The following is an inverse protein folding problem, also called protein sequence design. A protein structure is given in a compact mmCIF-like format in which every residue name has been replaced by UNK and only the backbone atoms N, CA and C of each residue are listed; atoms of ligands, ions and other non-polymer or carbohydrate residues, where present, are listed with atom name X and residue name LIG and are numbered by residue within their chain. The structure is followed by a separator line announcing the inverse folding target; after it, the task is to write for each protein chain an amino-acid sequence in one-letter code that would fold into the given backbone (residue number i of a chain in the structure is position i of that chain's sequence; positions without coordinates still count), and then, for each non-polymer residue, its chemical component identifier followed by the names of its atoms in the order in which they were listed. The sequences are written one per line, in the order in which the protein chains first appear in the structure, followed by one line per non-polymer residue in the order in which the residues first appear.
data_IF_663365014233
#
_entry.id   IF_663365014233
#
_cell.length_a   1.000
_cell.length_b   1.000
_cell.length_c   1.000
_cell.angle_alpha   90.00
_cell.angle_beta   90.00
_cell.angle_gamma   90.00
#
_symmetry.space_group_name_H-M   'P 1'
#
loop_
_entity.id
_entity.type
_entity.pdbx_description
1 polymer ?
#
# COMPACT_ATOMS: atom_id res chain seq x y z
N UNK A 1 15.74 3.80 -0.66
CA UNK A 1 14.38 4.17 -1.98
C UNK A 1 14.37 2.66 -2.13
N UNK A 2 13.29 1.90 -1.88
CA UNK A 2 13.56 0.35 -2.16
C UNK A 2 12.55 -0.06 -3.14
N UNK A 3 13.19 -0.95 -4.18
CA UNK A 3 12.50 -1.42 -5.20
C UNK A 3 12.08 -2.40 -5.59
N UNK A 4 12.16 -3.93 -4.54
CA UNK A 4 11.94 -4.58 -3.95
C UNK A 4 11.25 -4.75 -2.63
N UNK A 5 10.76 -6.05 -2.36
CA UNK A 5 10.73 -6.15 -0.73
C UNK A 5 9.57 -7.33 -0.55
N UNK A 6 9.10 -8.20 0.74
CA UNK A 6 9.17 -9.81 0.71
C UNK A 6 7.64 -9.38 1.71
N UNK A 7 6.66 -10.08 1.24
CA UNK A 7 5.04 -10.04 2.39
C UNK A 7 4.64 -11.17 1.83
N UNK A 8 5.74 -12.13 2.54
CA UNK A 8 5.42 -13.75 2.81
C UNK A 8 4.67 -14.29 3.51
N UNK A 9 4.63 -13.97 4.65
CA UNK A 9 3.61 -14.30 5.83
C UNK A 9 1.89 -14.48 5.56
N UNK A 10 1.34 -15.13 6.53
CA UNK A 10 0.06 -14.91 6.77
C UNK A 10 -0.52 -13.63 6.74
N UNK A 11 -1.89 -13.31 6.39
CA UNK A 11 -2.56 -11.64 6.71
C UNK A 11 -2.59 -11.37 8.45
N UNK A 12 -2.68 -12.66 8.84
CA UNK A 12 -2.42 -12.66 10.58
C UNK A 12 -1.41 -12.02 11.04
N UNK A 13 -0.84 -12.38 10.55
CA UNK A 13 0.89 -12.54 11.46
C UNK A 13 1.54 -10.97 11.01
N UNK A 14 0.71 -9.88 10.09
CA UNK A 14 1.25 -8.84 9.87
C UNK A 14 -0.05 -8.10 10.70
N UNK A 15 -1.65 -8.43 10.80
CA UNK A 15 -2.70 -7.54 10.82
C UNK A 15 -2.68 -7.23 13.17
N UNK A 16 -2.01 -8.56 13.52
CA UNK A 16 -2.23 -8.91 14.57
C UNK A 16 -1.45 -8.06 15.33
N UNK A 17 0.00 -6.97 14.70
CA UNK A 17 0.59 -6.20 14.89
C UNK A 17 0.28 -4.90 14.45
N UNK A 18 -1.06 -4.48 14.06
CA UNK A 18 -1.40 -3.39 14.02
C UNK A 18 -2.91 -2.91 14.25
N UNK A 19 -3.65 -4.21 14.16
CA UNK A 19 -5.03 -3.54 14.49
C UNK A 19 -5.91 -4.54 15.16
N UNK A 20 -6.78 -4.45 16.28
CA UNK A 20 -8.05 -5.01 16.63
C UNK A 20 -8.22 -5.51 15.89
N UNK A 21 -9.37 -6.91 16.22
CA UNK A 21 -10.12 -7.96 15.22
C UNK A 21 -11.59 -6.84 14.88
N UNK A 22 -12.08 -5.86 15.67
CA UNK A 22 -13.09 -5.40 15.65
C UNK A 22 -12.97 -3.96 14.59
N UNK A 23 -11.99 -4.01 14.69
CA UNK A 23 -11.69 -2.32 13.73
C UNK A 23 -10.87 -2.75 11.78
N UNK A 24 -11.15 -4.03 11.83
CA UNK A 24 -11.54 -4.52 10.75
C UNK A 24 -12.22 -5.50 9.94
N UNK A 25 -12.52 -5.16 8.45
CA UNK A 25 -13.40 -6.02 7.49
C UNK A 25 -12.90 -6.53 6.20
N UNK A 26 -11.97 -7.33 6.74
CA UNK A 26 -10.92 -8.31 6.31
C UNK A 26 -11.22 -9.58 6.71
N UNK A 27 -11.06 -10.49 5.67
CA UNK A 27 -11.81 -11.95 5.94
C UNK A 27 -10.61 -12.93 6.30
N UNK A 28 -11.20 -13.37 7.00
CA UNK A 28 -9.80 -14.20 7.81
C UNK A 28 -9.24 -15.39 6.39
N UNK A 29 -8.01 -15.60 6.73
CA UNK A 29 -7.25 -16.52 5.47
C UNK A 29 -6.09 -17.03 6.35
N UNK A 30 -5.92 -17.86 6.68
CA UNK A 30 -4.81 -18.53 6.86
C UNK A 30 -3.50 -19.50 6.23
N UNK A 31 -3.72 -18.58 4.28
CA UNK A 31 -2.92 -19.18 3.53
C UNK A 31 -2.11 -17.65 3.64
N UNK A 32 -0.15 -18.33 3.98
CA UNK A 32 0.65 -17.30 3.18
C UNK A 32 0.74 -16.66 2.13
N UNK A 33 0.96 -15.11 2.63
CA UNK A 33 1.11 -14.65 0.98
C UNK A 33 1.95 -14.76 0.34
N UNK A 34 3.12 -15.63 0.56
CA UNK A 34 4.51 -16.36 -0.30
C UNK A 34 4.74 -15.78 -1.04
N UNK A 35 4.63 -14.40 -1.20
CA UNK A 35 5.71 -13.27 -1.96
C UNK A 35 7.07 -13.30 -1.51
N UNK A 36 8.31 -13.88 -1.57
CA UNK A 36 9.34 -13.25 -1.21
C UNK A 36 9.79 -12.02 -2.23
N UNK A 37 9.44 -12.01 -3.31
CA UNK A 37 10.41 -10.67 -4.13
C UNK A 37 9.30 -9.94 -4.71
N UNK A 38 8.99 -9.49 -4.53
CA UNK A 38 7.69 -8.18 -4.60
C UNK A 38 8.39 -7.11 -5.54
N UNK A 39 7.62 -6.99 -7.07
CA UNK A 39 8.59 -6.04 -7.63
C UNK A 39 7.42 -5.28 -8.18
N UNK A 40 8.07 -3.91 -8.57
CA UNK A 40 7.34 -2.97 -8.84
C UNK A 40 5.92 -3.34 -10.24
N UNK A 41 4.77 -2.68 -10.46
CA UNK A 41 4.02 -2.78 -11.50
C UNK A 41 3.13 -4.18 -11.60
N UNK A 42 3.67 -4.83 -10.06
CA UNK A 42 2.51 -6.18 -9.80
C UNK A 42 1.61 -5.67 -8.86
N UNK A 43 0.17 -6.17 -8.69
CA UNK A 43 -0.83 -5.25 -7.08
C UNK A 43 -0.84 -5.74 -6.71
N UNK A 44 -0.03 -5.90 -5.07
CA UNK A 44 0.21 -6.13 -3.67
C UNK A 44 -0.75 -5.85 -2.86
N UNK A 45 -1.04 -6.50 -1.73
CA UNK A 45 -1.83 -6.39 -0.90
C UNK A 45 -1.21 -5.19 0.04
N UNK A 46 -2.33 -3.84 -0.14
CA UNK A 46 -2.00 -2.80 1.01
C UNK A 46 -3.08 -2.68 2.08
N UNK A 47 -2.75 -2.39 3.01
CA UNK A 47 -3.96 -1.72 3.96
C UNK A 47 -3.89 -0.26 3.84
N UNK A 48 -5.37 -0.16 4.46
CA UNK A 48 -5.72 1.24 4.08
C UNK A 48 -7.21 1.42 5.26
N UNK A 49 -7.41 2.35 5.43
CA UNK A 49 -8.51 2.90 5.98
C UNK A 49 -9.58 4.10 5.28
N UNK A 50 -10.99 3.17 5.30
CA UNK A 50 -11.93 3.60 4.95
C UNK A 50 -13.16 3.16 5.53
N UNK A 51 -14.01 4.70 6.28
CA UNK A 51 -14.96 4.33 6.51
C UNK A 51 -15.07 3.82 8.07
N UNK A 52 -13.79 4.15 8.76
CA UNK A 52 -13.46 3.57 10.26
C UNK A 52 -13.02 2.63 10.48
N UNK A 53 -12.95 1.84 8.65
CA UNK A 53 -12.65 0.00 8.71
C UNK A 53 -11.61 0.06 8.35
N UNK A 54 -10.59 -0.76 8.21
CA UNK A 54 -9.32 -1.29 7.90
C UNK A 54 -10.08 -2.13 6.68
N UNK A 55 -9.12 -1.98 5.71
CA UNK A 55 -9.07 -2.60 4.38
C UNK A 55 -8.20 -2.99 3.78
N UNK A 56 -7.82 -4.63 3.30
CA UNK A 56 -7.01 -5.12 2.36
C UNK A 56 -7.09 -5.29 0.85
N UNK A 57 -6.71 -4.51 0.52
CA UNK A 57 -7.04 -4.34 -1.25
C UNK A 57 -5.56 -5.05 -2.15
N UNK A 58 -5.56 -5.57 -3.32
CA UNK A 58 -4.73 -5.71 -4.68
C UNK A 58 -4.25 -4.40 -5.41
N UNK A 59 -3.48 -3.73 -4.86
CA UNK A 59 -3.13 -2.17 -5.42
C UNK A 59 -2.16 -1.80 -5.95
N UNK A 60 -2.22 -1.62 -7.41
CA UNK A 60 -1.00 -1.77 -8.73
C UNK A 60 -0.05 -0.98 -7.55
N UNK A 61 1.65 -1.23 -7.22
CA UNK A 61 2.80 -0.52 -7.20
C UNK A 61 3.28 0.25 -7.90
N UNK A 62 2.66 1.48 -8.18
CA UNK A 62 3.10 1.95 -9.27
C UNK A 62 2.19 3.38 -9.66
N UNK A 63 2.89 4.47 -9.92
CA UNK A 63 1.76 5.87 -9.86
C UNK A 63 2.34 6.46 -10.91
N UNK A 64 1.36 6.44 -12.07
CA UNK A 64 1.25 7.26 -13.27
C UNK A 64 -0.11 7.93 -13.53
N UNK A 65 -0.55 9.28 -13.17
CA UNK A 65 -1.69 10.26 -13.22
C UNK A 65 -1.85 10.29 -14.93
N UNK A 66 -2.83 10.72 -15.39
CA UNK A 66 -2.98 10.83 -16.97
C UNK A 66 -2.36 11.65 -18.15
N UNK A 67 -1.34 12.51 -17.42
CA UNK A 67 -0.62 13.83 -17.72
C UNK A 67 0.88 13.50 -17.71
N UNK A 68 0.95 12.03 -16.83
CA UNK A 68 2.46 11.65 -16.82
C UNK A 68 3.17 10.83 -17.60
N UNK A 69 3.62 11.13 -18.56
CA UNK A 69 4.26 9.97 -20.03
C UNK A 69 5.78 9.49 -20.16
N UNK A 70 5.98 9.14 -18.67
CA UNK A 70 6.85 8.15 -18.23
C UNK A 70 6.65 7.31 -17.80
N UNK A 71 7.83 6.39 -17.48
CA UNK A 71 7.17 5.11 -16.09
C UNK A 71 7.06 5.17 -15.10
N UNK A 72 5.96 4.38 -14.33
CA UNK A 72 5.36 4.97 -13.33
C UNK A 72 6.53 4.97 -12.02
N UNK A 73 5.96 6.16 -11.25
CA UNK A 73 6.56 6.40 -10.39
C UNK A 73 6.22 5.00 -8.73
N UNK A 74 7.68 4.52 -7.81
CA UNK A 74 6.95 3.53 -7.39
C UNK A 74 7.43 4.24 -5.56
N UNK A 75 8.22 5.43 -5.30
CA UNK A 75 8.98 5.92 -4.43
C UNK A 75 8.59 7.35 -3.86
N UNK A 76 7.89 7.93 -3.07
CA UNK A 76 7.91 9.39 -3.05
C UNK A 76 8.37 9.72 -1.95
N UNK A 77 9.40 10.54 -1.84
CA UNK A 77 10.41 11.38 -1.16
C UNK A 77 9.97 12.46 -0.24
N UNK A 78 9.38 11.86 1.31
CA UNK A 78 8.57 12.05 2.75
C UNK A 78 8.99 14.08 2.67
N UNK A 79 10.07 14.09 2.28
CA UNK A 79 10.89 15.34 2.82
C UNK A 79 9.84 16.25 1.79
N UNK A 80 9.28 16.00 0.32
CA UNK A 80 8.52 16.59 -0.11
C UNK A 80 7.29 16.21 -0.94
N UNK A 81 6.96 14.91 -0.83
CA UNK A 81 5.58 14.18 -0.97
C UNK A 81 4.27 15.04 -1.03
N UNK A 82 4.53 15.89 0.27
CA UNK A 82 3.01 16.30 0.99
C UNK A 82 3.25 17.99 0.21
N UNK A 83 4.16 18.34 -0.77
CA UNK A 83 4.13 19.48 -1.10
C UNK A 83 4.24 19.67 -2.45
N UNK A 84 4.69 18.55 -3.53
CA UNK A 84 4.47 18.31 -4.90
C UNK A 84 3.55 18.03 -5.40
N UNK A 85 3.23 19.02 -6.72
CA UNK A 85 2.10 18.66 -7.54
C UNK A 85 2.14 17.47 -8.12
N UNK A 86 2.82 16.49 -7.98
CA UNK A 86 2.57 15.11 -8.40
C UNK A 86 1.91 14.49 -7.56
N UNK A 87 2.16 14.45 -6.35
CA UNK A 87 1.99 13.88 -5.20
C UNK A 87 0.59 14.47 -4.04
N UNK A 88 0.61 15.79 -4.30
CA UNK A 88 -0.50 16.22 -3.58
C UNK A 88 -1.49 15.73 -3.16
N UNK A 89 -2.38 15.40 -4.34
CA UNK A 89 -3.60 15.13 -4.25
C UNK A 89 -3.81 13.33 -3.58
N UNK A 90 -2.48 12.48 -4.01
CA UNK A 90 -2.72 11.80 -3.53
C UNK A 90 -2.62 11.40 -2.20
N UNK A 91 -1.77 12.63 -1.18
CA UNK A 91 -1.60 12.80 0.26
C UNK A 91 -2.64 13.12 0.58
N UNK A 92 -3.26 13.66 -0.07
CA UNK A 92 -4.85 14.70 0.56
C UNK A 92 -5.87 13.90 0.64
N UNK A 93 -6.24 12.66 -0.63
CA UNK A 93 -6.88 11.68 -0.47
C UNK A 93 -7.29 10.46 0.09
N UNK A 94 -5.41 10.20 0.51
CA UNK A 94 -5.63 8.76 1.38
C UNK A 94 -4.68 9.44 2.89
N UNK A 95 -5.06 10.18 3.95
CA UNK A 95 -4.30 10.32 4.93
C UNK A 95 -4.19 9.17 6.28
N UNK A 96 -3.15 8.39 5.72
CA UNK A 96 -3.07 6.71 6.50
C UNK A 96 -2.52 5.92 5.45
N UNK A 97 -2.33 6.03 4.80
CA UNK A 97 -2.18 4.85 3.50
C UNK A 97 -0.68 4.90 3.36
N UNK A 98 0.01 3.72 4.38
CA UNK A 98 1.54 3.41 4.16
C UNK A 98 1.64 3.20 2.54
N UNK A 99 2.39 3.76 1.76
CA UNK A 99 2.70 3.48 0.73
C UNK A 99 4.10 2.78 0.60
N UNK A 100 4.38 1.95 1.31
CA UNK A 100 5.64 0.57 0.85
C UNK A 100 6.25 0.96 2.15
#
# INVERSE_FOLDING_TARGET
MCGRFSQAMTREDYLSLIANEADRNIAYDPAPIGRYNVAPGTKVLLLSERDEQLHLDPVHWGYAPGWWDKAPLINAKVETAASSRMFITVMAAWPGALFC
#
